data_IF_308691270760
#
_entry.id   IF_308691270760
#
_cell.length_a   1.000
_cell.length_b   1.000
_cell.length_c   1.000
_cell.angle_alpha   90.00
_cell.angle_beta   90.00
_cell.angle_gamma   90.00
#
_symmetry.space_group_name_H-M   'P 1'
#
loop_
_entity.id
_entity.type
_entity.pdbx_description
1 polymer ?
#
# COMPACT_ATOMS: atom_id res chain seq x y z
N UNK A 1 -10.16 -15.79 -12.79
CA UNK A 1 -9.96 -16.11 -14.14
C UNK A 1 -8.46 -14.70 -14.28
N UNK A 2 -7.92 -14.55 -12.86
CA UNK A 2 -7.14 -13.40 -12.88
C UNK A 2 -5.74 -13.90 -12.63
N UNK A 3 -5.47 -14.77 -11.98
CA UNK A 3 -3.98 -14.94 -11.84
C UNK A 3 -3.22 -15.05 -12.84
N UNK A 4 -3.30 -16.46 -13.75
CA UNK A 4 -2.80 -16.17 -15.34
C UNK A 4 -1.80 -15.11 -15.90
N UNK A 5 -3.43 -14.37 -16.15
CA UNK A 5 -3.03 -13.23 -16.84
C UNK A 5 -2.08 -11.96 -16.31
N UNK A 6 -2.09 -12.23 -14.78
CA UNK A 6 -0.87 -11.24 -13.93
C UNK A 6 0.66 -11.88 -14.45
N UNK A 7 1.00 -13.15 -14.20
CA UNK A 7 1.61 -14.43 -14.79
C UNK A 7 2.76 -13.66 -15.68
N UNK A 8 1.49 -13.83 -16.57
CA UNK A 8 1.68 -13.39 -18.38
C UNK A 8 1.97 -11.76 -18.21
N UNK A 9 1.88 -11.04 -17.51
CA UNK A 9 2.63 -9.98 -17.68
C UNK A 9 3.81 -9.22 -17.32
N UNK A 10 4.44 -10.61 -15.83
CA UNK A 10 5.32 -10.38 -15.94
C UNK A 10 6.66 -11.30 -16.54
N UNK A 11 6.02 -12.19 -17.14
CA UNK A 11 6.92 -12.68 -17.99
C UNK A 11 7.42 -11.75 -19.14
N UNK A 12 6.37 -11.22 -19.93
CA UNK A 12 6.28 -10.56 -20.74
C UNK A 12 7.30 -9.05 -20.35
N UNK A 13 7.40 -8.36 -18.89
CA UNK A 13 8.35 -7.49 -18.75
C UNK A 13 9.08 -7.83 -17.99
N UNK A 14 9.98 -9.56 -18.39
CA UNK A 14 11.00 -10.10 -18.07
C UNK A 14 11.26 -10.69 -16.75
N UNK A 15 9.98 -10.55 -15.62
CA UNK A 15 10.30 -10.61 -14.51
C UNK A 15 10.47 -12.43 -14.10
N UNK A 16 10.98 -12.92 -13.14
CA UNK A 16 10.77 -14.13 -13.13
C UNK A 16 9.40 -14.66 -11.98
N UNK A 17 8.53 -15.30 -12.29
CA UNK A 17 7.64 -15.63 -11.52
C UNK A 17 7.96 -16.41 -10.26
N UNK A 18 8.09 -16.22 -9.01
CA UNK A 18 8.63 -17.28 -7.52
C UNK A 18 7.85 -18.58 -7.79
N UNK A 19 8.73 -19.70 -8.15
CA UNK A 19 8.18 -20.88 -8.01
C UNK A 19 8.37 -21.27 -5.97
N UNK A 20 9.45 -20.29 -5.38
CA UNK A 20 9.25 -20.51 -4.10
C UNK A 20 9.03 -19.27 -3.52
N UNK A 21 8.72 -19.45 -1.52
CA UNK A 21 7.93 -18.56 -1.19
C UNK A 21 9.28 -17.46 -0.57
N UNK A 22 10.42 -18.18 -0.73
CA UNK A 22 11.48 -16.88 -0.43
C UNK A 22 11.87 -16.42 -1.38
N UNK A 23 11.43 -16.73 -2.41
CA UNK A 23 11.20 -15.75 -3.98
C UNK A 23 10.63 -14.90 -4.18
N UNK A 24 9.21 -14.60 -3.09
CA UNK A 24 7.95 -13.69 -3.62
C UNK A 24 8.78 -12.47 -2.90
N UNK A 25 7.90 -11.40 -3.24
CA UNK A 25 8.26 -9.69 -2.29
C UNK A 25 7.28 -9.78 -1.45
N UNK A 26 8.08 -9.14 -0.60
CA UNK A 26 7.31 -9.12 0.77
C UNK A 26 6.33 -7.54 0.09
N UNK A 27 4.92 -7.82 0.74
CA UNK A 27 4.12 -6.65 0.91
C UNK A 27 3.27 -6.25 2.36
N UNK A 28 3.05 -5.42 2.84
CA UNK A 28 2.76 -4.86 3.70
C UNK A 28 1.03 -4.96 3.49
N UNK A 29 -0.10 -5.40 4.41
CA UNK A 29 -1.43 -5.74 4.16
C UNK A 29 -2.22 -5.47 4.87
N UNK A 30 -3.31 -4.26 5.30
CA UNK A 30 -4.27 -4.34 5.83
C UNK A 30 -5.15 -5.75 6.16
N UNK A 31 -4.32 -5.91 7.68
CA UNK A 31 -5.44 -7.15 8.02
C UNK A 31 -6.65 -7.44 7.83
N UNK A 32 -7.89 -6.56 7.98
CA UNK A 32 -8.91 -6.73 7.42
C UNK A 32 -9.23 -6.83 6.18
N UNK A 33 -8.43 -7.09 5.24
CA UNK A 33 -8.49 -7.24 3.96
C UNK A 33 -8.06 -9.23 3.64
N UNK A 34 -7.17 -9.25 4.75
CA UNK A 34 -7.24 -11.09 4.62
C UNK A 34 -7.98 -12.00 5.68
N UNK A 35 -9.22 -11.35 5.75
CA UNK A 35 -9.86 -12.50 6.53
C UNK A 35 -9.70 -11.73 8.27
N UNK A 36 -8.90 -10.74 8.36
CA UNK A 36 -8.56 -11.03 10.04
C UNK A 36 -10.00 -10.13 10.51
N UNK A 37 -10.72 -10.29 11.78
CA UNK A 37 -11.54 -9.83 12.34
C UNK A 37 -10.83 -8.28 13.03
N UNK A 38 -10.57 -7.62 12.75
CA UNK A 38 -9.76 -6.39 13.10
C UNK A 38 -10.40 -4.96 12.73
N UNK A 39 -11.55 -5.02 12.55
CA UNK A 39 -11.95 -3.86 12.23
C UNK A 39 -12.75 -3.18 13.60
N UNK A 40 -12.95 -2.06 13.48
CA UNK A 40 -13.76 -1.27 14.61
C UNK A 40 -14.96 -1.85 15.22
N UNK A 41 -15.54 -2.62 14.17
CA UNK A 41 -16.90 -2.86 13.87
C UNK A 41 -16.69 -4.67 14.48
N UNK A 42 -15.60 -5.30 14.80
CA UNK A 42 -15.41 -6.51 14.79
C UNK A 42 -15.62 -7.49 14.12
N UNK A 43 -15.62 -7.13 12.77
CA UNK A 43 -15.60 -7.84 11.36
C UNK A 43 -14.41 -7.66 10.50
N UNK A 44 -14.21 -8.33 9.39
CA UNK A 44 -12.82 -7.94 8.28
C UNK A 44 -13.91 -7.66 6.99
N UNK A 45 -12.72 -7.18 5.97
CA UNK A 45 -13.14 -7.03 4.86
C UNK A 45 -12.06 -8.11 3.76
N UNK A 46 -12.20 -8.93 4.26
CA UNK A 46 -12.01 -9.95 2.86
C UNK A 46 -12.00 -10.06 1.63
N UNK A 47 -10.71 -9.49 1.16
CA UNK A 47 -10.82 -8.87 -0.38
C UNK A 47 -10.23 -10.32 -1.46
N UNK A 48 -11.00 -10.51 -2.34
CA UNK A 48 -10.66 -11.69 -3.25
C UNK A 48 -9.41 -11.36 -4.49
N UNK A 49 -9.05 -9.87 -4.51
CA UNK A 49 -8.05 -9.96 -5.52
C UNK A 49 -6.76 -9.79 -4.61
N UNK A 50 -6.65 -9.43 -3.15
CA UNK A 50 -5.58 -9.65 -2.27
C UNK A 50 -5.47 -10.89 -2.22
N UNK A 51 -6.34 -11.89 -2.13
CA UNK A 51 -6.65 -13.04 -1.31
C UNK A 51 -5.98 -14.07 -2.00
N UNK A 52 -6.66 -14.23 -3.62
CA UNK A 52 -6.67 -14.96 -4.72
C UNK A 52 -5.41 -14.33 -5.91
N UNK A 53 -5.20 -13.18 -6.60
CA UNK A 53 -4.59 -12.76 -7.15
C UNK A 53 -3.29 -12.38 -6.85
N UNK A 54 -3.62 -11.44 -5.52
CA UNK A 54 -1.82 -11.33 -5.06
C UNK A 54 -0.91 -11.89 -4.25
N UNK A 55 -1.89 -12.95 -3.10
CA UNK A 55 -1.22 -13.93 -2.05
C UNK A 55 -0.41 -15.19 -2.99
N UNK A 56 -0.69 -15.47 -4.23
CA UNK A 56 0.03 -16.37 -4.60
C UNK A 56 1.23 -16.11 -5.37
N UNK A 57 1.22 -14.99 -5.37
CA UNK A 57 2.56 -13.86 -6.07
C UNK A 57 3.42 -13.14 -5.27
N UNK A 58 3.29 -12.95 -4.03
CA UNK A 58 3.64 -12.52 -3.03
C UNK A 58 3.44 -12.73 -1.17
N UNK A 59 4.33 -12.26 -0.32
CA UNK A 59 4.40 -12.80 0.53
C UNK A 59 3.68 -11.53 1.50
N UNK A 60 2.62 -11.65 2.30
CA UNK A 60 2.48 -10.81 2.92
C UNK A 60 2.47 -10.64 4.49
N UNK A 61 2.99 -9.50 4.79
CA UNK A 61 3.13 -8.86 6.37
C UNK A 61 1.71 -8.40 6.85
N UNK A 62 0.85 -8.65 7.48
CA UNK A 62 -0.27 -8.13 7.77
C UNK A 62 -0.37 -7.52 8.82
N UNK A 63 -1.06 -6.08 9.02
CA UNK A 63 -1.02 -4.82 9.64
C UNK A 63 -2.08 -4.22 10.14
N UNK A 64 -2.84 -4.51 11.56
CA UNK A 64 -3.88 -3.42 11.30
C UNK A 64 -3.19 -2.72 12.77
N UNK A 65 -2.85 -1.67 12.24
CA UNK A 65 -2.21 -0.26 12.91
C UNK A 65 -3.07 0.18 14.08
N UNK A 66 -4.54 0.22 13.95
CA UNK A 66 -5.16 0.80 14.96
C UNK A 66 -5.22 -0.87 16.18
N UNK A 67 -4.95 -2.07 15.87
CA UNK A 67 -5.05 -3.29 17.19
C UNK A 67 -3.47 -3.18 17.46
N UNK A 68 -2.58 -2.55 16.38
CA UNK A 68 -1.18 -2.56 16.89
C UNK A 68 -0.36 -1.36 17.97
N UNK A 69 -1.61 -0.54 18.25
CA UNK A 69 -1.02 0.48 18.91
C UNK A 69 -2.31 0.18 20.51
N UNK A 70 -2.73 -0.91 20.47
CA UNK A 70 -3.48 -1.44 21.82
C UNK A 70 -5.65 -1.22 21.76
N UNK A 71 -5.55 -0.70 20.53
CA UNK A 71 -7.20 -0.64 20.50
C UNK A 71 -7.74 -1.65 20.38
N UNK A 72 -9.19 -1.70 21.28
CA UNK A 72 -9.63 -3.21 21.18
C UNK A 72 -10.42 -3.44 20.34
N UNK A 73 -10.85 -4.70 19.90
CA UNK A 73 -11.87 -5.02 18.97
C UNK A 73 -13.30 -5.93 19.74
N UNK A 74 -14.69 -4.81 19.49
CA UNK A 74 -14.63 -3.59 18.82
C UNK A 74 -14.31 -2.49 19.49
N UNK A 75 -14.26 -1.36 19.02
CA UNK A 75 -13.61 -0.16 19.41
C UNK A 75 -14.42 1.09 19.00
N UNK A 76 -14.61 2.02 19.64
CA UNK A 76 -15.05 3.28 18.86
C UNK A 76 -14.16 3.69 18.25
N UNK A 77 -15.43 4.09 17.18
CA UNK A 77 -14.70 4.58 15.92
C UNK A 77 -13.75 6.35 16.17
N UNK A 78 -12.74 6.56 14.96
CA UNK A 78 -11.54 7.32 15.08
C UNK A 78 -11.42 7.92 13.99
N UNK A 79 -10.84 8.98 13.66
CA UNK A 79 -11.39 10.05 12.12
C UNK A 79 -10.51 11.15 12.22
N UNK A 80 -9.68 11.55 11.02
CA UNK A 80 -8.89 12.49 10.64
C UNK A 80 -9.80 13.52 10.48
N UNK A 81 -8.78 14.55 11.63
CA UNK A 81 -9.14 15.64 11.46
C UNK A 81 -8.21 17.26 11.13
N UNK A 82 -8.37 17.92 10.50
CA UNK A 82 -7.31 19.07 10.40
C UNK A 82 -7.85 19.98 11.65
N UNK A 83 -6.66 20.16 12.45
CA UNK A 83 -6.39 20.77 13.22
C UNK A 83 -4.90 21.48 13.55
N UNK A 84 -4.99 23.40 13.69
CA UNK A 84 -4.00 23.43 13.71
C UNK A 84 -3.05 23.38 12.79
N UNK A 85 -3.70 23.42 11.48
CA UNK A 85 -2.99 23.68 10.03
C UNK A 85 -2.29 22.07 10.10
N UNK A 86 -2.26 20.92 10.86
CA UNK A 86 -2.02 19.78 11.01
C UNK A 86 -3.34 18.52 10.66
N UNK A 87 -3.04 17.28 9.88
CA UNK A 87 -3.73 16.11 10.11
C UNK A 87 -3.74 15.61 11.37
N UNK A 88 -4.64 15.19 12.29
CA UNK A 88 -4.73 14.80 13.75
C UNK A 88 -5.80 13.11 13.31
N UNK A 89 -5.56 12.52 14.01
CA UNK A 89 -6.27 10.96 14.18
C UNK A 89 -6.86 11.36 15.83
N UNK A 90 -8.10 11.54 15.85
CA UNK A 90 -8.82 11.72 17.20
C UNK A 90 -9.76 10.65 17.28
N UNK A 91 -10.29 10.64 18.66
CA UNK A 91 -11.77 9.76 19.09
C UNK A 91 -12.81 10.24 18.05
N UNK A 92 -13.90 9.57 17.92
CA UNK A 92 -15.12 10.22 17.39
C UNK A 92 -15.69 10.58 18.53
N UNK A 93 -16.26 10.15 19.90
CA UNK A 93 -17.03 10.29 20.87
C UNK A 93 -15.85 11.01 21.73
N UNK A 94 -14.48 11.10 22.10
CA UNK A 94 -13.55 11.62 23.06
C UNK A 94 -12.67 12.07 22.06
N UNK A 95 -12.60 13.82 22.20
CA UNK A 95 -11.86 14.29 20.73
C UNK A 95 -10.45 14.62 21.55
N UNK A 96 -10.34 13.85 22.70
CA UNK A 96 -8.66 14.29 23.49
C UNK A 96 -8.37 13.44 23.59
N UNK A 97 -8.39 12.08 22.82
CA UNK A 97 -7.81 10.91 22.47
C UNK A 97 -7.30 11.22 21.06
N UNK A 98 -5.63 11.46 21.27
CA UNK A 98 -5.40 11.48 19.76
C UNK A 98 -4.14 10.40 19.84
N UNK A 99 -4.38 9.96 18.64
CA UNK A 99 -4.02 8.02 17.90
C UNK A 99 -2.84 8.70 16.98
N UNK A 100 -2.57 9.87 16.62
CA UNK A 100 -1.66 10.12 15.60
C UNK A 100 -0.17 9.55 15.46
N UNK A 101 0.41 10.01 16.56
CA UNK A 101 2.13 9.17 16.91
C UNK A 101 1.92 7.75 17.11
N UNK A 102 0.84 7.55 17.68
CA UNK A 102 0.63 5.92 17.95
C UNK A 102 0.97 5.29 16.58
N UNK A 103 -0.27 5.36 15.75
CA UNK A 103 -0.30 5.60 14.37
C UNK A 103 0.87 5.60 13.62
N UNK A 104 1.55 6.24 13.54
CA UNK A 104 2.83 6.46 13.12
C UNK A 104 3.99 5.79 13.44
N UNK A 105 4.17 5.44 14.45
CA UNK A 105 4.87 4.71 15.31
C UNK A 105 5.09 3.19 14.54
N UNK A 106 3.19 2.67 14.34
CA UNK A 106 3.60 1.58 13.45
C UNK A 106 4.47 1.23 11.90
N UNK A 107 4.05 2.61 11.47
CA UNK A 107 4.57 2.60 10.35
C UNK A 107 6.15 2.28 10.53
N UNK A 108 6.81 3.00 11.35
CA UNK A 108 8.46 3.10 11.72
C UNK A 108 8.75 1.61 11.90
N UNK A 109 7.79 1.05 12.65
CA UNK A 109 8.14 -0.76 12.87
C UNK A 109 8.34 -1.48 11.44
N UNK A 110 7.74 -1.18 10.47
CA UNK A 110 7.60 -1.89 9.26
C UNK A 110 9.14 -2.93 8.79
N UNK A 111 9.68 -2.21 8.91
CA UNK A 111 11.07 -2.35 8.87
C UNK A 111 11.19 -3.36 7.35
N UNK A 112 12.81 -3.51 6.50
CA UNK A 112 12.83 -3.85 5.10
C UNK A 112 13.12 -5.48 6.10
N UNK A 113 13.10 -6.12 4.34
CA UNK A 113 12.49 -5.84 2.56
C UNK A 113 10.79 -5.89 2.60
N UNK A 114 10.50 -4.43 2.21
CA UNK A 114 8.93 -3.92 2.10
C UNK A 114 9.14 -3.53 0.55
N UNK A 115 8.20 -4.03 -0.21
CA UNK A 115 8.11 -3.72 -1.40
C UNK A 115 7.16 -2.96 -2.12
N UNK A 116 6.10 -3.09 -0.64
CA UNK A 116 4.73 -2.42 -1.60
C UNK A 116 3.91 -2.45 -0.08
N UNK A 117 2.76 -1.72 -0.29
CA UNK A 117 1.46 -1.64 0.65
C UNK A 117 0.47 -1.93 0.08
N UNK A 118 -0.72 -2.75 0.47
CA UNK A 118 -2.31 -2.14 0.20
C UNK A 118 -3.36 -2.28 1.32
N UNK A 119 -3.95 -1.04 1.25
CA UNK A 119 -3.83 -0.13 2.12
C UNK A 119 -5.22 -0.78 2.33
N UNK A 120 -6.53 -0.55 3.51
CA UNK A 120 -7.78 -0.79 3.48
C UNK A 120 -8.16 0.84 3.32
N UNK A 121 -8.80 1.51 2.44
CA UNK A 121 -9.66 2.72 1.22
C UNK A 121 -10.40 3.38 2.52
N UNK A 122 -10.25 4.62 3.17
CA UNK A 122 -11.06 5.36 3.63
C UNK A 122 -10.66 5.09 5.21
N UNK A 123 -10.05 4.27 5.57
CA UNK A 123 -9.42 3.90 7.25
C UNK A 123 -9.22 5.05 7.35
N UNK A 124 -8.87 5.99 9.14
CA UNK A 124 -8.41 6.65 9.42
C UNK A 124 -6.91 6.64 9.58
N UNK A 125 -6.40 5.16 9.55
CA UNK A 125 -5.51 4.74 10.01
C UNK A 125 -4.49 4.57 8.61
N UNK A 126 -4.96 3.76 7.89
CA UNK A 126 -4.51 2.83 6.49
C UNK A 126 -4.27 3.52 5.39
N UNK A 127 -6.00 4.54 5.42
CA UNK A 127 -6.48 4.43 3.84
C UNK A 127 -5.34 6.01 3.23
N UNK A 128 -4.99 5.43 2.02
CA UNK A 128 -4.03 6.64 1.06
C UNK A 128 -4.85 7.47 0.45
N UNK A 129 -5.06 9.03 1.02
CA UNK A 129 -5.51 10.01 0.10
C UNK A 129 -7.28 9.85 -0.40
N UNK A 130 -7.33 8.70 0.45
CA UNK A 130 -9.15 8.50 0.17
C UNK A 130 -9.90 8.29 1.75
N UNK A 131 -9.05 9.06 2.56
CA UNK A 131 -9.76 8.92 3.98
C UNK A 131 -10.52 9.81 4.38
N UNK A 132 -11.54 10.63 4.74
CA UNK A 132 -13.02 11.73 5.02
C UNK A 132 -11.91 12.69 6.08
N UNK A 133 -11.13 13.67 5.82
CA UNK A 133 -10.68 14.67 6.35
C UNK A 133 -12.11 15.32 6.57
N UNK A 134 -12.06 16.00 8.37
CA UNK A 134 -13.12 16.12 9.12
C UNK A 134 -12.10 18.29 9.31
N UNK A 135 -13.24 18.63 9.73
CA UNK A 135 -12.73 20.22 10.44
C UNK A 135 -12.95 20.14 12.27
N UNK A 136 -12.61 20.57 13.05
CA UNK A 136 -12.75 20.96 14.38
C UNK A 136 -14.42 20.64 14.94
N UNK A 137 -15.35 21.37 14.07
CA UNK A 137 -16.75 20.79 13.68
C UNK A 137 -17.61 19.47 13.53
N UNK A 138 -16.85 18.39 13.06
CA UNK A 138 -16.98 17.31 12.45
C UNK A 138 -17.52 17.15 10.88
N UNK A 139 -17.48 18.36 10.12
CA UNK A 139 -17.68 19.08 8.44
C UNK A 139 -16.59 18.09 8.11
N UNK A 140 -16.57 17.14 6.91
CA UNK A 140 -16.39 16.61 6.03
C UNK A 140 -15.61 17.36 5.03
N UNK A 141 -14.28 18.48 4.92
CA UNK A 141 -13.96 19.22 4.35
C UNK A 141 -13.07 18.64 2.91
N UNK A 142 -12.26 17.27 2.49
CA UNK A 142 -11.61 16.90 2.08
C UNK A 142 -11.22 15.14 1.91
N UNK A 143 -10.56 15.60 0.94
CA UNK A 143 -9.71 14.01 1.44
C UNK A 143 -8.70 13.36 2.03
N UNK A 144 -8.29 13.14 2.90
CA UNK A 144 -6.48 13.20 3.18
C UNK A 144 -5.98 11.52 3.50
N UNK A 145 -5.11 11.27 3.98
CA UNK A 145 -4.39 10.41 4.57
C UNK A 145 -4.94 9.84 5.67
N UNK A 146 -4.62 8.48 6.37
CA UNK A 146 -4.83 8.12 8.07
C UNK A 146 -3.07 8.25 8.17
N UNK A 147 -3.07 8.64 9.39
CA UNK A 147 -1.45 8.62 9.84
C UNK A 147 -0.54 7.38 9.72
N UNK A 148 -0.96 6.25 10.13
CA UNK A 148 0.22 5.18 9.38
C UNK A 148 -0.18 5.40 8.04
N UNK A 149 -0.95 5.61 6.58
CA UNK A 149 -0.42 5.73 5.41
C UNK A 149 0.38 7.05 4.94
N UNK A 150 -0.02 8.17 5.84
CA UNK A 150 0.88 9.04 5.43
C UNK A 150 2.25 8.90 5.82
N UNK A 151 2.71 8.08 7.15
CA UNK A 151 3.66 7.87 7.84
C UNK A 151 4.71 7.02 6.98
N UNK A 152 3.78 6.26 6.30
CA UNK A 152 4.55 4.95 5.62
C UNK A 152 4.90 5.59 4.15
N UNK A 153 4.09 6.13 3.61
CA UNK A 153 4.51 7.04 2.37
C UNK A 153 5.80 7.89 2.39
N UNK A 154 6.09 8.63 3.84
CA UNK A 154 7.06 9.17 3.74
C UNK A 154 8.60 8.22 3.99
N UNK A 155 8.45 7.55 4.71
CA UNK A 155 9.62 6.37 4.90
C UNK A 155 9.77 5.76 3.94
N UNK A 156 8.75 5.09 2.95
CA UNK A 156 8.52 4.38 1.68
C UNK A 156 8.40 4.78 0.51
N UNK A 157 9.25 5.98 -0.07
CA UNK A 157 8.80 6.79 -0.87
C UNK A 157 8.91 6.16 -1.88
N UNK A 158 9.44 4.86 -2.60
CA UNK A 158 9.79 4.47 -3.42
C UNK A 158 9.20 2.66 -3.34
N UNK A 159 7.98 2.42 -2.38
CA UNK A 159 7.37 1.33 -2.63
C UNK A 159 6.18 1.32 -3.16
N UNK A 160 5.86 0.59 -4.16
CA UNK A 160 4.27 0.45 -4.61
C UNK A 160 2.75 0.44 -3.58
N UNK A 161 2.16 1.65 -3.34
CA UNK A 161 1.15 1.77 -2.27
C UNK A 161 -0.15 1.69 -3.41
N UNK A 162 -0.81 1.47 -3.01
CA UNK A 162 -2.52 1.01 -3.47
C UNK A 162 -3.47 0.66 -2.65
N UNK A 163 -4.81 1.59 -2.44
CA UNK A 163 -6.19 1.40 -1.55
C UNK A 163 -6.83 0.06 -2.49
N UNK A 164 -7.32 -0.89 -1.34
CA UNK A 164 -8.10 -1.93 -2.23
C UNK A 164 -9.00 -1.76 -3.07
N UNK A 165 -9.62 -0.38 -3.02
CA UNK A 165 -10.30 0.32 -4.38
C UNK A 165 -9.59 0.78 -5.51
N UNK A 166 -8.33 0.80 -5.92
CA UNK A 166 -8.00 0.87 -6.52
C UNK A 166 -7.33 -0.18 -7.49
N UNK A 167 -7.29 -1.30 -6.68
CA UNK A 167 -6.81 -2.54 -6.95
C UNK A 167 -8.08 -3.14 -8.55
N UNK A 168 -9.34 -2.75 -8.03
CA UNK A 168 -10.70 -3.09 -8.88
C UNK A 168 -10.37 -3.01 -10.42
N UNK A 169 -9.37 -2.08 -10.33
CA UNK A 169 -9.28 -1.46 -11.66
C UNK A 169 -8.07 -2.45 -12.26
N UNK A 170 -8.34 -3.23 -13.51
CA UNK A 170 -7.15 -4.14 -13.48
C UNK A 170 -5.73 -3.38 -14.48
N UNK A 171 -6.14 -2.14 -14.58
CA UNK A 171 -4.61 -1.35 -14.85
C UNK A 171 -3.98 -0.99 -13.75
N UNK A 172 -4.28 -0.97 -12.56
CA UNK A 172 -3.89 -0.18 -11.06
C UNK A 172 -3.61 -1.25 -10.47
N UNK A 173 -3.86 -2.21 -10.71
CA UNK A 173 -3.65 -3.83 -10.22
C UNK A 173 -2.52 -4.47 -11.18
N UNK A 174 -1.97 -4.38 -12.38
CA UNK A 174 -1.18 -4.43 -13.17
C UNK A 174 -0.04 -3.61 -12.51
N UNK A 175 -0.25 -2.39 -12.50
CA UNK A 175 0.58 -1.17 -12.30
C UNK A 175 1.42 -1.74 -10.97
N UNK A 176 0.53 -1.99 -9.68
CA UNK A 176 0.88 -2.14 -8.34
C UNK A 176 1.59 -3.53 -8.25
N UNK A 177 1.27 -4.74 -9.01
CA UNK A 177 2.02 -5.67 -9.52
C UNK A 177 3.31 -5.11 -10.00
N UNK A 178 3.63 -4.86 -11.08
CA UNK A 178 4.78 -4.14 -11.87
C UNK A 178 5.74 -3.55 -11.13
N UNK A 179 5.24 -2.23 -9.98
CA UNK A 179 5.83 -1.69 -9.27
C UNK A 179 6.38 -2.35 -8.08
N UNK A 180 5.91 -3.40 -7.29
CA UNK A 180 6.27 -4.11 -6.49
C UNK A 180 7.53 -5.31 -6.85
N UNK A 181 7.54 -5.94 -8.13
CA UNK A 181 8.42 -6.87 -8.83
C UNK A 181 9.40 -5.90 -9.19
N UNK A 182 9.24 -4.73 -9.63
CA UNK A 182 10.45 -3.80 -9.96
C UNK A 182 11.29 -3.57 -8.95
N UNK A 183 10.93 -2.76 -7.68
CA UNK A 183 11.00 -2.53 -6.72
C UNK A 183 12.28 -3.26 -5.77
N UNK A 184 11.60 -4.96 -5.38
CA UNK A 184 12.14 -5.94 -5.25
C UNK A 184 13.48 -5.97 -6.20
N UNK A 185 13.61 -6.05 -7.48
CA UNK A 185 14.91 -6.69 -8.16
C UNK A 185 15.70 -5.66 -8.11
N UNK A 186 15.18 -3.91 -8.46
CA UNK A 186 15.87 -3.00 -7.89
C UNK A 186 16.76 -2.97 -6.60
N UNK A 187 16.07 -3.15 -5.46
CA UNK A 187 16.63 -3.34 -4.25
C UNK A 187 17.74 -4.30 -3.53
N UNK A 188 17.78 -5.92 -4.53
CA UNK A 188 18.61 -6.27 -4.55
C UNK A 188 19.55 -6.69 -5.59
N UNK A 189 19.74 -5.73 -6.44
CA UNK A 189 20.32 -5.79 -7.86
C UNK A 189 21.97 -4.85 -7.62
N UNK A 190 23.02 -4.73 -7.75
CA UNK A 190 24.37 -4.29 -7.49
C UNK A 190 24.44 -3.28 -8.66
N UNK A 191 23.92 -3.70 -9.78
CA UNK A 191 23.82 -2.64 -11.07
C UNK A 191 22.54 -2.43 -11.68
N UNK A 192 22.06 -1.22 -10.70
CA UNK A 192 20.84 -1.20 -10.91
C UNK A 192 20.70 -0.15 -12.37
N UNK A 193 21.54 0.63 -12.70
CA UNK A 193 21.52 1.49 -13.84
C UNK A 193 20.99 0.43 -15.15
N UNK A 194 21.76 -0.03 -15.58
CA UNK A 194 21.89 -1.16 -16.64
C UNK A 194 20.53 -1.92 -16.62
N UNK A 195 20.08 -2.54 -15.48
CA UNK A 195 19.27 -2.89 -15.43
C UNK A 195 17.79 -2.26 -15.54
N UNK A 196 17.92 -1.03 -14.90
CA UNK A 196 16.51 0.07 -15.02
C UNK A 196 16.52 0.29 -16.41
N UNK A 197 17.45 0.70 -17.50
CA UNK A 197 17.54 0.72 -18.46
C UNK A 197 16.77 -0.50 -19.63
N UNK A 198 16.90 -1.57 -19.01
CA UNK A 198 16.16 -2.77 -19.95
C UNK A 198 14.78 -2.72 -19.59
N UNK A 199 14.53 -2.67 -18.25
CA UNK A 199 12.93 -2.69 -17.81
C UNK A 199 12.39 -1.58 -18.35
N UNK A 200 13.01 -0.02 -18.98
CA UNK A 200 12.58 1.34 -19.35
C UNK A 200 12.28 0.30 -20.71
N UNK A 201 13.18 -0.31 -21.87
CA UNK A 201 12.97 -0.48 -22.85
C UNK A 201 11.60 -1.51 -22.98
N UNK A 202 11.81 -2.89 -22.41
CA UNK A 202 10.19 -3.60 -22.09
C UNK A 202 9.09 -3.19 -21.82
N UNK A 203 9.44 -1.81 -21.61
CA UNK A 203 7.65 -1.07 -21.03
C UNK A 203 7.13 -0.52 -22.62
N UNK A 204 7.73 -0.07 -23.17
CA UNK A 204 6.94 -0.28 -24.53
C UNK A 204 6.25 -0.98 -25.38
N UNK A 205 6.66 -2.47 -24.94
CA UNK A 205 5.32 -3.48 -24.62
C UNK A 205 4.05 -3.54 -23.89
N UNK A 206 4.09 -2.57 -23.46
CA UNK A 206 3.13 -1.84 -22.38
C UNK A 206 1.77 -1.21 -23.11
N UNK A 207 0.76 -1.21 -23.20
CA UNK A 207 -0.34 -0.28 -23.26
C UNK A 207 -0.69 0.97 -22.36
N UNK A 208 -1.15 1.56 -22.75
CA UNK A 208 -2.01 2.79 -22.50
C UNK A 208 -3.18 2.69 -21.35
N UNK A 209 -2.73 2.97 -20.21
CA UNK A 209 -2.19 3.77 -19.59
C UNK A 209 -0.98 3.75 -18.68
N UNK A 210 -0.42 1.90 -18.83
CA UNK A 210 0.08 1.16 -18.06
C UNK A 210 1.66 1.74 -18.16
N UNK A 211 1.57 1.85 -19.78
CA UNK A 211 2.94 1.87 -20.24
C UNK A 211 4.15 3.58 -19.29
N UNK A 212 2.67 4.58 -19.48
CA UNK A 212 3.07 6.18 -19.21
C UNK A 212 3.40 5.75 -17.34
N UNK A 213 2.65 5.39 -16.56
CA UNK A 213 2.50 5.58 -15.23
C UNK A 213 4.32 4.23 -14.85
N UNK A 214 4.27 2.96 -15.60
CA UNK A 214 5.44 2.19 -15.06
C UNK A 214 6.48 2.80 -15.52
N UNK A 215 6.46 3.79 -16.82
CA UNK A 215 7.75 4.50 -17.08
C UNK A 215 8.13 5.69 -16.41
N UNK A 216 7.30 6.60 -15.21
CA UNK A 216 6.88 7.60 -14.27
C UNK A 216 8.03 6.72 -13.36
N UNK A 217 7.09 5.43 -13.06
CA UNK A 217 7.33 4.82 -11.90
C UNK A 217 9.30 4.19 -11.93
N UNK A 218 9.66 4.00 -13.10
CA UNK A 218 11.30 3.60 -13.12
C UNK A 218 12.29 4.98 -13.05
N UNK A 219 11.73 6.28 -13.77
CA UNK A 219 12.51 7.19 -13.51
C UNK A 219 12.53 8.01 -12.12
N UNK A 220 11.53 7.75 -11.75
CA UNK A 220 11.82 8.08 -9.84
C UNK A 220 12.48 7.22 -9.42
N UNK A 221 12.67 5.78 -9.85
CA UNK A 221 13.78 4.93 -8.99
C UNK A 221 15.22 5.22 -9.57
N UNK A 222 15.25 5.23 -11.38
CA UNK A 222 16.41 5.85 -11.77
C UNK A 222 17.07 7.39 -10.67
N UNK A 223 16.35 8.33 -10.14
CA UNK A 223 16.50 9.43 -9.75
C UNK A 223 17.45 9.52 -8.51
N UNK A 224 16.90 8.08 -7.75
CA UNK A 224 17.41 7.72 -6.33
C UNK A 224 18.55 7.12 -6.25
N UNK A 225 19.64 6.86 -7.37
CA UNK A 225 20.86 6.39 -7.54
C UNK A 225 21.33 6.92 -7.35
N UNK A 226 21.10 8.42 -7.53
CA UNK A 226 22.18 10.10 -7.53
C UNK A 226 21.95 10.52 -5.81
#
# INVERSE_FOLDING_TARGET
>A
MGAPMLTDLLEKMGFSVPQQDWQKPVIGVSACLTGQKVRYDGDHKHNGIVMHQLAPLMRFRETCPEVSIGLPIPRPPIQVVQLDGQQRVLGVADTNMDYTEALEQVAERMGDPLCGFVLKARSPSCGHLTTPLHDEHGNNIATGSGAFARKLHELYPRIALANESDLEKPVFLQQFLLQVFCYQQWHHNDHQGSWLQQRLEKSELLEEPLRTNFQHYLSRLSQAMH
#
